data_IF_239439158524
#
_entry.id   IF_239439158524
#
_cell.length_a   1.000
_cell.length_b   1.000
_cell.length_c   1.000
_cell.angle_alpha   90.00
_cell.angle_beta   90.00
_cell.angle_gamma   90.00
#
_symmetry.space_group_name_H-M   'P 1'
#
loop_
_entity.id
_entity.type
_entity.pdbx_description
1 polymer ?
#
# COMPACT_ATOMS: atom_id res chain seq x y z
N UNK A 1 9.91 16.82 -49.60
CA UNK A 1 10.12 17.08 -48.09
C UNK A 1 8.76 16.05 -46.84
N UNK A 2 9.31 14.74 -46.78
CA UNK A 2 8.04 14.18 -45.99
C UNK A 2 7.92 14.29 -44.59
N UNK A 3 7.13 15.24 -44.24
CA UNK A 3 6.39 15.12 -42.43
C UNK A 3 7.33 14.53 -41.41
N UNK A 4 8.61 14.96 -41.28
CA UNK A 4 9.60 14.43 -40.04
C UNK A 4 8.69 14.60 -38.70
N UNK A 5 8.21 16.00 -38.05
CA UNK A 5 7.89 16.46 -37.37
C UNK A 5 6.78 15.86 -36.69
N UNK A 6 5.48 14.68 -37.68
CA UNK A 6 4.29 14.16 -37.19
C UNK A 6 5.34 12.93 -36.61
N UNK A 7 6.17 12.56 -37.11
CA UNK A 7 6.54 11.33 -36.52
C UNK A 7 7.74 11.40 -35.02
N UNK A 8 7.86 12.29 -34.76
CA UNK A 8 8.57 12.78 -33.05
C UNK A 8 7.17 13.02 -32.70
N UNK A 9 6.21 13.80 -33.15
CA UNK A 9 5.33 14.02 -32.22
C UNK A 9 4.43 12.51 -31.92
N UNK A 10 4.19 12.09 -32.70
CA UNK A 10 3.43 10.73 -32.38
C UNK A 10 4.10 10.00 -31.43
N UNK A 11 5.99 9.96 -31.99
CA UNK A 11 6.68 8.83 -31.06
C UNK A 11 6.95 9.45 -29.29
N UNK A 12 6.60 10.59 -28.88
CA UNK A 12 6.49 11.88 -28.14
C UNK A 12 5.29 11.50 -26.98
N UNK A 13 4.31 11.03 -27.59
CA UNK A 13 2.52 10.86 -27.03
C UNK A 13 2.82 9.51 -26.90
N UNK A 14 3.09 8.66 -27.74
CA UNK A 14 3.29 7.09 -27.37
C UNK A 14 4.53 6.86 -26.01
N UNK A 15 5.64 7.64 -26.24
CA UNK A 15 6.07 7.44 -25.03
C UNK A 15 5.63 8.05 -23.20
N UNK A 16 4.99 8.80 -23.46
CA UNK A 16 4.49 9.89 -22.77
C UNK A 16 2.83 8.66 -21.78
N UNK A 17 2.42 7.98 -22.75
CA UNK A 17 1.46 7.28 -22.72
C UNK A 17 2.02 5.69 -22.13
N UNK A 18 3.19 5.36 -22.52
CA UNK A 18 3.57 4.25 -22.11
C UNK A 18 4.12 4.48 -20.49
N UNK A 19 5.38 5.62 -20.20
CA UNK A 19 5.16 6.21 -18.95
C UNK A 19 4.30 6.42 -17.99
N UNK A 20 2.97 6.81 -18.36
CA UNK A 20 2.02 6.84 -17.70
C UNK A 20 1.21 5.36 -17.38
N UNK A 21 1.09 4.74 -18.22
CA UNK A 21 0.75 3.25 -17.39
C UNK A 21 1.48 2.15 -17.06
N UNK A 22 2.66 2.69 -17.28
CA UNK A 22 3.93 2.13 -16.45
C UNK A 22 3.81 2.59 -14.54
N UNK A 23 3.43 4.13 -15.00
CA UNK A 23 3.56 4.65 -13.39
C UNK A 23 1.73 4.17 -12.92
N UNK A 24 1.05 4.20 -13.56
CA UNK A 24 0.11 3.67 -12.88
C UNK A 24 -0.16 2.37 -12.23
N UNK A 25 0.26 1.25 -13.00
CA UNK A 25 0.53 -0.08 -13.01
C UNK A 25 1.62 -0.03 -11.33
N UNK A 26 2.86 0.61 -11.46
CA UNK A 26 4.13 0.55 -10.31
C UNK A 26 2.95 1.28 -9.19
N UNK A 27 2.03 2.51 -9.41
CA UNK A 27 1.20 2.96 -8.22
C UNK A 27 0.43 1.91 -8.07
N UNK A 28 -0.69 1.09 -8.28
CA UNK A 28 -1.29 0.30 -8.32
C UNK A 28 -0.67 -1.02 -7.26
N UNK A 29 0.25 -1.22 -7.80
CA UNK A 29 1.26 -2.49 -7.41
C UNK A 29 1.77 -2.10 -6.03
N UNK A 30 2.54 -0.67 -5.77
CA UNK A 30 2.53 -0.36 -4.82
C UNK A 30 1.40 -0.33 -3.04
N UNK A 31 0.34 0.01 -3.75
CA UNK A 31 -0.89 0.05 -3.15
C UNK A 31 -0.98 -0.97 -2.69
N UNK A 32 -1.18 -1.87 -3.58
CA UNK A 32 -1.62 -3.56 -2.79
C UNK A 32 -0.67 -3.87 -1.70
N UNK A 33 1.03 -3.91 -2.11
CA UNK A 33 1.92 -4.19 -1.46
C UNK A 33 1.73 -3.86 0.19
N UNK A 34 1.76 -2.37 0.28
CA UNK A 34 1.14 -1.38 1.15
C UNK A 34 -0.05 -2.17 1.98
N UNK A 35 -1.02 -2.23 1.33
CA UNK A 35 -2.14 -2.90 2.21
C UNK A 35 -1.59 -4.67 2.38
N UNK A 36 -0.93 -5.45 2.08
CA UNK A 36 -0.59 -6.60 2.57
C UNK A 36 -0.01 -6.77 3.63
N UNK A 37 1.01 -5.55 3.68
CA UNK A 37 2.29 -5.37 4.59
C UNK A 37 2.00 -4.82 5.94
N UNK A 38 0.49 -4.00 5.74
CA UNK A 38 -0.16 -3.49 7.28
C UNK A 38 -0.97 -4.32 7.68
N UNK A 39 -2.03 -5.35 6.64
CA UNK A 39 -2.41 -6.99 7.18
C UNK A 39 -1.45 -7.60 8.08
N UNK A 40 -0.25 -7.86 7.36
CA UNK A 40 0.58 -8.63 8.01
C UNK A 40 1.29 -8.63 9.18
N UNK A 41 1.47 -7.22 9.67
CA UNK A 41 1.36 -6.86 10.65
C UNK A 41 0.38 -6.64 11.73
N UNK A 42 -0.60 -6.66 11.02
CA UNK A 42 -2.22 -6.39 11.90
C UNK A 42 -1.97 -7.78 12.71
N UNK A 43 -2.25 -9.13 11.71
CA UNK A 43 -2.13 -10.18 12.05
C UNK A 43 -1.12 -10.99 13.19
N UNK A 44 -0.11 -10.03 13.06
CA UNK A 44 1.29 -10.57 14.06
C UNK A 44 0.95 -9.74 15.03
N UNK A 45 0.64 -9.15 15.30
CA UNK A 45 -0.25 -8.05 16.53
C UNK A 45 -0.19 -8.63 17.92
N UNK A 46 -0.56 -9.75 18.20
CA UNK A 46 -0.13 -10.49 19.41
C UNK A 46 1.10 -11.40 19.43
N UNK A 47 2.05 -11.09 18.63
CA UNK A 47 3.53 -11.61 19.06
C UNK A 47 4.08 -10.62 18.99
N UNK A 48 4.23 -9.56 18.14
CA UNK A 48 4.91 -8.49 18.29
C UNK A 48 4.60 -7.41 19.86
N UNK A 49 3.16 -7.63 20.40
CA UNK A 49 2.50 -6.54 21.36
C UNK A 49 1.96 -7.51 22.32
N UNK A 50 1.59 -8.28 22.12
CA UNK A 50 0.75 -8.84 22.67
C UNK A 50 -0.57 -8.52 22.95
N UNK A 51 -1.18 -8.59 24.06
CA UNK A 51 -2.04 -8.35 24.29
C UNK A 51 -2.86 -6.39 24.47
N UNK A 52 -1.36 -5.96 23.87
CA UNK A 52 -1.72 -4.02 23.50
C UNK A 52 -2.79 -3.80 22.53
N UNK A 53 -2.62 -4.54 21.67
CA UNK A 53 -3.25 -4.13 20.33
C UNK A 53 -4.34 -5.09 20.27
N UNK A 54 -5.15 -6.20 21.35
CA UNK A 54 -6.08 -7.01 20.93
C UNK A 54 -7.15 -6.59 21.41
N UNK A 55 -7.84 -6.32 21.07
CA UNK A 55 -9.62 -6.15 21.64
C UNK A 55 -10.25 -7.07 21.60
N UNK A 56 -11.05 -7.81 22.37
CA UNK A 56 -12.10 -8.24 22.82
C UNK A 56 -13.05 -8.56 21.58
N UNK A 57 -13.11 -9.35 20.66
CA UNK A 57 -14.47 -9.77 20.14
C UNK A 57 -15.13 -10.80 20.27
N UNK A 58 -16.31 -10.61 20.63
CA UNK A 58 -17.21 -11.80 20.64
C UNK A 58 -17.84 -12.41 19.33
N UNK A 59 -17.55 -14.04 19.50
CA UNK A 59 -17.72 -15.02 18.49
C UNK A 59 -18.58 -16.05 18.95
N UNK A 60 -20.43 -15.82 19.05
CA UNK A 60 -21.16 -16.13 19.85
C UNK A 60 -20.81 -16.18 21.32
N UNK A 61 -20.45 -17.56 21.91
CA UNK A 61 -20.01 -17.47 23.04
C UNK A 61 -18.52 -17.42 23.54
N UNK A 62 -17.84 -17.54 22.54
CA UNK A 62 -16.45 -17.47 22.67
C UNK A 62 -15.78 -16.00 22.80
N UNK A 63 -14.81 -15.65 23.11
CA UNK A 63 -14.05 -14.66 23.39
C UNK A 63 -12.81 -15.03 22.38
N UNK A 64 -12.77 -14.17 21.26
CA UNK A 64 -11.43 -14.15 20.53
C UNK A 64 -10.97 -12.47 20.87
N UNK A 65 -9.74 -12.58 21.47
CA UNK A 65 -8.85 -10.98 21.08
C UNK A 65 -8.43 -11.47 19.92
N UNK A 66 -8.91 -10.28 19.07
CA UNK A 66 -8.05 -9.94 17.70
C UNK A 66 -7.59 -8.49 17.57
N UNK A 67 -6.70 -8.37 16.68
CA UNK A 67 -6.44 -6.89 16.63
C UNK A 67 -7.07 -6.02 15.70
N UNK A 68 -8.31 -5.50 15.88
CA UNK A 68 -8.95 -4.64 15.20
C UNK A 68 -8.12 -3.90 14.03
N UNK A 69 -7.21 -3.40 14.00
CA UNK A 69 -6.47 -2.58 13.19
C UNK A 69 -6.45 -0.91 13.53
N UNK A 70 -6.61 -0.92 14.54
CA UNK A 70 -6.99 0.59 15.62
C UNK A 70 -6.33 0.81 16.63
N UNK A 71 -5.12 0.24 16.66
CA UNK A 71 -3.88 0.66 17.86
C UNK A 71 -3.19 1.27 16.99
N UNK A 72 -2.78 1.75 18.45
CA UNK A 72 -0.95 3.16 18.19
C UNK A 72 0.13 2.53 17.31
N UNK A 73 0.14 1.21 17.59
CA UNK A 73 1.33 0.70 17.20
C UNK A 73 1.32 0.35 15.53
N UNK A 74 0.22 0.18 15.32
CA UNK A 74 -0.13 -0.42 13.65
C UNK A 74 -0.17 1.04 12.72
N UNK A 75 -1.07 2.41 14.14
CA UNK A 75 -0.74 3.70 13.04
C UNK A 75 0.71 4.19 13.53
N UNK A 76 1.35 3.39 13.65
CA UNK A 76 2.98 4.30 13.66
C UNK A 76 3.66 3.15 12.89
N UNK A 77 3.21 2.21 12.51
CA UNK A 77 3.71 1.59 11.51
C UNK A 77 3.63 2.32 10.00
N UNK A 78 2.22 2.55 10.20
CA UNK A 78 1.22 3.14 8.96
C UNK A 78 2.24 4.45 8.70
N UNK A 79 2.69 5.19 9.86
CA UNK A 79 3.48 6.13 9.47
C UNK A 79 4.64 6.51 8.99
N UNK A 80 5.33 5.26 9.22
CA UNK A 80 6.74 4.60 8.73
C UNK A 80 6.56 4.29 6.87
N UNK A 81 6.00 3.68 6.85
CA UNK A 81 5.54 3.18 5.76
C UNK A 81 5.60 4.04 4.76
N UNK A 82 4.71 5.33 5.00
CA UNK A 82 3.96 6.76 4.16
C UNK A 82 5.38 7.19 4.20
N UNK A 83 6.70 7.37 5.20
CA UNK A 83 7.83 8.27 4.83
C UNK A 83 8.62 7.20 3.52
N UNK A 84 8.85 6.07 3.80
CA UNK A 84 9.40 5.23 3.17
C UNK A 84 8.95 5.43 1.28
N UNK A 85 7.43 5.87 1.17
CA UNK A 85 6.80 6.24 0.18
C UNK A 85 6.78 7.67 -0.65
N UNK A 86 7.38 8.44 0.26
CA UNK A 86 7.37 10.23 0.06
C UNK A 86 8.70 10.68 -0.24
N UNK A 87 9.74 9.37 0.28
CA UNK A 87 11.24 9.59 0.51
C UNK A 87 11.71 9.45 -1.17
N UNK A 88 10.73 9.74 -2.06
CA UNK A 88 11.00 9.51 -3.77
C UNK A 88 11.38 10.42 -4.52
#
# INVERSE_FOLDING_TARGET
MKNCDNLFLTGQTEYENIHKMCSDAYTKGRMAERALAIEAYRLRCNNLFGNRCMTRSLFGTLTKKICDGNCWYLNQYKLELYKLETDK
#
